data_IF_966679637786
#
_entry.id   IF_966679637786
#
_cell.length_a   1.000
_cell.length_b   1.000
_cell.length_c   1.000
_cell.angle_alpha   90.00
_cell.angle_beta   90.00
_cell.angle_gamma   90.00
#
_symmetry.space_group_name_H-M   'P 1'
#
loop_
_entity.id
_entity.type
_entity.pdbx_description
1 polymer ?
#
# COMPACT_ATOMS: atom_id res chain seq x y z
N UNK A 1 10.50 1.78 -9.86
CA UNK A 1 9.42 1.24 -10.50
C UNK A 1 9.21 -0.10 -10.26
N UNK A 2 10.03 -1.42 -9.99
CA UNK A 2 9.73 -2.78 -10.24
C UNK A 2 9.53 -2.67 -8.61
N UNK A 3 10.21 -1.99 -7.49
CA UNK A 3 9.27 -1.73 -6.40
C UNK A 3 7.94 -1.16 -6.00
N UNK A 4 7.29 -0.84 -7.32
CA UNK A 4 6.17 -0.78 -6.72
C UNK A 4 5.01 -1.54 -7.53
N UNK A 5 5.51 -2.20 -8.67
CA UNK A 5 5.04 -3.51 -9.02
C UNK A 5 4.51 -4.94 -7.69
N UNK A 6 6.07 -4.81 -7.44
CA UNK A 6 6.02 -5.95 -6.40
C UNK A 6 5.18 -5.66 -4.81
N UNK A 7 4.82 -4.30 -4.72
CA UNK A 7 3.96 -3.76 -3.64
C UNK A 7 2.62 -4.03 -4.16
N UNK A 8 2.27 -3.82 -5.43
CA UNK A 8 0.66 -3.97 -5.86
C UNK A 8 0.46 -5.50 -5.87
N UNK A 9 1.24 -6.19 -6.47
CA UNK A 9 0.86 -7.49 -7.10
C UNK A 9 1.12 -8.16 -5.59
N UNK A 10 1.95 -8.09 -4.89
CA UNK A 10 1.99 -8.36 -3.05
C UNK A 10 0.25 -8.12 -2.19
N UNK A 11 -0.15 -6.99 -2.89
CA UNK A 11 -1.59 -6.24 -1.97
C UNK A 11 -2.47 -7.49 -2.66
N UNK A 12 -2.78 -7.29 -4.10
CA UNK A 12 -3.41 -8.25 -4.68
C UNK A 12 -3.72 -9.73 -4.32
N UNK A 13 -2.68 -10.45 -4.13
CA UNK A 13 -2.18 -11.30 -3.49
C UNK A 13 -2.71 -11.51 -1.90
N UNK A 14 -2.74 -10.51 -1.34
CA UNK A 14 -3.18 -10.32 0.36
C UNK A 14 -4.56 -10.54 0.37
N UNK A 15 -5.12 -9.70 -0.78
CA UNK A 15 -6.49 -9.43 -0.90
C UNK A 15 -7.39 -10.75 -1.31
N UNK A 16 -6.71 -11.07 -2.36
CA UNK A 16 -7.47 -12.48 -2.68
C UNK A 16 -7.41 -14.14 -1.22
N UNK A 17 -6.25 -13.72 -0.79
CA UNK A 17 -6.05 -14.82 0.51
C UNK A 17 -6.59 -14.31 1.10
N UNK A 18 -7.04 -13.05 1.38
CA UNK A 18 -7.65 -12.77 2.62
C UNK A 18 -9.15 -13.02 2.51
N UNK A 19 -9.79 -12.80 1.38
CA UNK A 19 -11.19 -12.90 0.82
C UNK A 19 -11.58 -14.32 1.30
N UNK A 20 -10.71 -15.42 0.26
CA UNK A 20 -10.61 -16.72 0.51
C UNK A 20 -10.72 -17.37 1.19
N UNK A 21 -10.41 -17.16 2.74
CA UNK A 21 -9.71 -18.75 3.20
C UNK A 21 -9.85 -17.66 4.75
N UNK A 22 -9.39 -16.20 4.62
CA UNK A 22 -9.91 -15.39 6.10
C UNK A 22 -11.58 -14.91 6.29
N UNK A 23 -11.50 -14.35 5.33
CA UNK A 23 -13.15 -13.70 5.30
C UNK A 23 -13.89 -14.20 5.94
N UNK A 24 -14.55 -15.19 5.78
CA UNK A 24 -15.45 -16.44 6.78
C UNK A 24 -15.83 -15.90 8.32
N UNK A 25 -15.24 -15.59 9.30
CA UNK A 25 -15.23 -15.68 10.56
C UNK A 25 -15.73 -14.14 10.82
N UNK A 26 -15.25 -12.91 10.20
CA UNK A 26 -15.30 -12.15 10.44
C UNK A 26 -16.94 -11.28 10.13
N UNK A 27 -17.55 -9.86 10.57
CA UNK A 27 -18.33 -9.69 10.13
C UNK A 27 -18.47 -8.31 9.19
N UNK A 28 -19.12 -8.53 8.17
CA UNK A 28 -19.17 -7.40 6.91
C UNK A 28 -18.70 -6.24 7.43
N UNK A 29 -18.51 -5.71 8.40
CA UNK A 29 -18.15 -4.45 8.93
C UNK A 29 -16.98 -4.74 9.00
N UNK A 30 -15.99 -5.60 10.05
CA UNK A 30 -15.02 -6.16 10.26
C UNK A 30 -13.90 -6.17 9.03
N UNK A 31 -14.73 -7.29 7.82
CA UNK A 31 -13.91 -6.72 6.34
C UNK A 31 -13.91 -5.84 6.19
N UNK A 32 -14.75 -5.22 5.85
CA UNK A 32 -14.33 -3.60 5.44
C UNK A 32 -13.39 -3.12 5.81
N UNK A 33 -13.11 -2.78 7.45
CA UNK A 33 -11.65 -2.39 8.01
C UNK A 33 -10.84 -2.71 7.98
N UNK A 34 -10.52 -4.33 7.62
CA UNK A 34 -9.53 -4.71 7.59
C UNK A 34 -8.81 -4.77 5.80
N UNK A 35 -9.95 -4.39 4.92
CA UNK A 35 -9.55 -3.88 3.07
C UNK A 35 -9.23 -2.60 3.81
N UNK A 36 -9.89 -1.66 4.49
CA UNK A 36 -9.75 -0.32 4.65
C UNK A 36 -8.12 -0.16 4.91
N UNK A 37 -8.02 -0.74 5.91
CA UNK A 37 -6.99 -0.52 6.67
C UNK A 37 -5.26 -1.09 6.00
N UNK A 38 -5.27 -2.07 4.95
CA UNK A 38 -5.16 -2.69 4.29
C UNK A 38 -4.20 -1.39 3.03
N UNK A 39 -5.26 -0.87 2.20
CA UNK A 39 -5.31 0.00 1.48
C UNK A 39 -4.34 1.78 2.20
N UNK A 40 -4.99 1.80 3.33
CA UNK A 40 -3.72 2.69 4.36
C UNK A 40 -2.25 2.58 3.84
N UNK A 41 -2.05 1.07 4.45
CA UNK A 41 -1.02 0.39 4.34
C UNK A 41 0.05 0.69 3.16
N UNK A 42 -0.69 0.53 2.31
CA UNK A 42 -0.09 0.54 0.66
C UNK A 42 -0.15 1.68 0.63
N UNK A 43 -1.13 2.58 0.68
CA UNK A 43 -0.77 3.73 0.52
C UNK A 43 0.11 4.37 1.13
N UNK A 44 0.32 4.26 2.30
CA UNK A 44 1.52 4.76 3.20
C UNK A 44 2.74 4.33 2.66
N UNK A 45 2.99 2.76 2.20
CA UNK A 45 4.99 2.22 1.62
C UNK A 45 4.67 2.63 0.49
N UNK A 46 3.54 2.80 -0.11
CA UNK A 46 4.28 3.63 -1.83
C UNK A 46 4.28 5.40 -1.50
N UNK A 47 3.66 5.70 -0.91
CA UNK A 47 3.82 7.32 -0.39
C UNK A 47 4.82 7.61 -0.08
N UNK A 48 5.39 6.63 0.92
CA UNK A 48 6.80 7.09 1.81
C UNK A 48 7.99 7.33 0.49
N UNK A 49 7.84 6.14 -0.40
CA UNK A 49 8.82 6.14 -1.50
C UNK A 49 9.02 7.29 -2.40
N UNK A 50 7.70 7.61 -2.92
CA UNK A 50 7.60 8.97 -3.82
C UNK A 50 7.48 9.80 -3.11
N UNK A 51 7.49 10.42 -2.24
CA UNK A 51 7.37 11.27 -0.75
C UNK A 51 9.23 11.37 -0.96
N UNK A 52 10.14 10.56 -0.60
CA UNK A 52 11.34 10.18 -0.16
C UNK A 52 12.00 10.51 -1.63
N UNK A 53 11.74 10.31 -2.52
CA UNK A 53 12.34 10.39 -3.92
C UNK A 53 12.05 11.81 -4.29
N UNK A 54 11.08 12.24 -4.19
CA UNK A 54 10.07 13.92 -4.49
C UNK A 54 11.16 14.88 -3.49
N UNK A 55 11.31 14.57 -2.48
CA UNK A 55 12.29 15.44 -1.78
C UNK A 55 13.19 15.45 -1.65
N UNK A 56 13.92 14.41 -2.32
CA UNK A 56 15.69 13.93 -2.87
C UNK A 56 15.75 15.02 -4.34
N UNK A 57 14.73 14.70 -5.29
CA UNK A 57 14.70 16.08 -6.33
C UNK A 57 14.34 17.03 -6.01
N UNK A 58 13.64 18.02 -5.26
CA UNK A 58 13.53 18.72 -4.42
C UNK A 58 14.78 19.57 -3.92
N UNK A 59 15.70 18.91 -3.63
CA UNK A 59 16.81 19.24 -2.74
C UNK A 59 18.11 19.65 -3.81
N UNK A 60 18.29 18.66 -4.95
CA UNK A 60 19.02 18.30 -6.46
C UNK A 60 18.38 20.19 -6.75
N UNK A 61 17.22 20.59 -7.10
CA UNK A 61 16.83 21.81 -7.91
C UNK A 61 17.11 23.23 -7.39
N UNK A 62 17.12 22.70 -5.92
CA UNK A 62 17.81 24.60 -5.71
C UNK A 62 19.26 24.80 -5.93
N UNK A 63 19.33 26.09 -6.71
CA UNK A 63 20.36 26.26 -6.89
C UNK A 63 21.28 26.62 -5.30
N UNK A 64 22.76 27.01 -4.90
CA UNK A 64 23.16 27.22 -3.58
C UNK A 64 23.37 28.43 -3.27
#
# INVERSE_FOLDING_TARGET
MAASILVGVGWISFVLRYAAFWSGPYSLFQSIVIVLVSFILLAGITGAKWASWGMRFARMGMPP
#
